data_IF_453197911944
#
_entry.id   IF_453197911944
#
_cell.length_a   1.000
_cell.length_b   1.000
_cell.length_c   1.000
_cell.angle_alpha   90.00
_cell.angle_beta   90.00
_cell.angle_gamma   90.00
#
_symmetry.space_group_name_H-M   'P 1'
#
loop_
_entity.id
_entity.type
_entity.pdbx_description
1 polymer ?
#
# COMPACT_ATOMS: atom_id res chain seq x y z
N UNK A 1 -49.70 -6.30 10.60
CA UNK A 1 -48.74 -6.97 10.61
C UNK A 1 -48.08 -6.65 11.63
N UNK A 2 -47.76 -6.88 12.58
CA UNK A 2 -46.73 -6.68 13.66
C UNK A 2 -45.36 -6.26 13.03
N UNK A 3 -45.88 -4.23 13.10
CA UNK A 3 -44.47 -3.69 13.02
C UNK A 3 -43.20 -4.01 13.87
N UNK A 4 -43.24 -4.88 15.07
CA UNK A 4 -41.97 -5.17 15.24
C UNK A 4 -41.03 -6.38 14.79
N UNK A 5 -41.61 -6.97 13.71
CA UNK A 5 -41.08 -7.92 13.04
C UNK A 5 -40.36 -7.55 11.91
N UNK A 6 -40.23 -6.22 11.54
CA UNK A 6 -39.52 -5.81 10.59
C UNK A 6 -38.56 -4.78 11.32
N UNK A 7 -38.57 -4.47 12.18
CA UNK A 7 -37.88 -3.38 13.36
C UNK A 7 -36.01 -4.14 13.62
N UNK A 8 -35.32 -3.26 13.16
CA UNK A 8 -33.82 -3.84 13.97
C UNK A 8 -33.61 -3.87 14.96
N UNK A 9 -33.69 -4.78 16.16
CA UNK A 9 -32.82 -5.09 17.77
C UNK A 9 -31.54 -4.02 18.00
N UNK A 10 -31.31 -3.16 18.29
CA UNK A 10 -29.77 -2.64 18.37
C UNK A 10 -29.29 -3.54 19.13
N UNK A 11 -29.38 -4.49 20.04
CA UNK A 11 -28.58 -5.50 20.76
C UNK A 11 -27.92 -6.61 19.97
N UNK A 12 -29.02 -7.25 18.63
CA UNK A 12 -29.00 -8.21 17.56
C UNK A 12 -27.33 -7.38 16.98
N UNK A 13 -27.53 -5.89 16.56
CA UNK A 13 -26.28 -5.44 15.88
C UNK A 13 -25.39 -5.37 16.75
N UNK A 14 -25.33 -5.24 18.37
CA UNK A 14 -24.13 -5.30 18.89
C UNK A 14 -23.39 -6.45 18.98
N UNK A 15 -23.88 -7.79 19.00
CA UNK A 15 -23.27 -9.32 18.73
C UNK A 15 -22.66 -9.21 17.66
N UNK A 16 -23.17 -8.76 16.43
CA UNK A 16 -22.89 -8.64 15.06
C UNK A 16 -21.23 -7.49 15.13
N UNK A 17 -21.60 -6.11 15.69
CA UNK A 17 -20.59 -5.93 15.96
C UNK A 17 -19.19 -6.39 16.91
N UNK A 18 -19.67 -6.97 17.55
CA UNK A 18 -18.40 -7.65 18.86
C UNK A 18 -18.03 -9.11 17.76
N UNK A 19 -18.54 -9.58 16.71
CA UNK A 19 -18.00 -11.09 16.23
C UNK A 19 -17.65 -10.86 15.07
N UNK A 20 -18.34 -9.98 14.53
CA UNK A 20 -18.04 -9.68 12.81
C UNK A 20 -17.69 -8.43 12.68
N UNK A 21 -17.66 -7.14 13.51
CA UNK A 21 -17.69 -5.92 13.73
C UNK A 21 -16.24 -5.70 12.68
N UNK A 22 -14.74 -6.44 12.58
CA UNK A 22 -13.76 -6.15 12.07
C UNK A 22 -14.21 -5.97 10.76
N UNK A 23 -14.65 -6.91 10.18
CA UNK A 23 -15.19 -7.54 8.64
C UNK A 23 -16.41 -6.09 7.81
N UNK A 24 -16.93 -5.16 9.43
CA UNK A 24 -18.05 -4.34 8.44
C UNK A 24 -19.34 -5.27 8.67
N UNK A 25 -19.13 -6.34 8.96
CA UNK A 25 -20.87 -7.16 9.04
C UNK A 25 -22.14 -6.83 9.71
N UNK A 26 -21.52 -5.33 10.54
CA UNK A 26 -23.00 -4.57 11.59
C UNK A 26 -23.21 -3.98 10.44
N UNK A 27 -22.41 -3.11 9.29
CA UNK A 27 -22.72 -2.28 8.36
C UNK A 27 -24.08 -3.12 6.91
N UNK A 28 -23.62 -4.34 6.98
CA UNK A 28 -24.40 -5.40 6.32
C UNK A 28 -25.21 -5.66 6.14
N UNK A 29 -25.73 -6.19 7.91
CA UNK A 29 -26.97 -6.25 8.31
C UNK A 29 -27.78 -5.47 7.91
N UNK A 30 -27.35 -3.93 8.40
CA UNK A 30 -28.19 -2.53 8.10
C UNK A 30 -28.61 -1.73 6.66
N UNK A 31 -27.74 -2.97 5.83
CA UNK A 31 -27.67 -2.96 4.13
C UNK A 31 -27.48 -1.93 3.52
N UNK A 32 -26.33 -1.14 4.19
CA UNK A 32 -25.18 -0.76 3.93
C UNK A 32 -23.84 -0.96 2.92
N UNK A 33 -24.32 -1.61 2.09
CA UNK A 33 -22.81 -2.55 1.26
C UNK A 33 -21.63 -1.81 0.93
N UNK A 34 -22.34 -0.64 0.05
CA UNK A 34 -20.86 0.19 0.43
C UNK A 34 -19.71 0.58 1.25
N UNK A 35 -20.65 0.87 2.37
CA UNK A 35 -19.44 1.39 3.45
C UNK A 35 -19.03 -0.12 4.00
N UNK A 36 -20.37 -1.44 4.02
CA UNK A 36 -19.50 -2.41 4.63
C UNK A 36 -18.49 -2.53 3.94
N UNK A 37 -18.02 -2.31 2.56
CA UNK A 37 -17.23 -2.88 1.47
C UNK A 37 -15.95 -2.24 2.16
N UNK A 38 -15.87 -0.69 2.06
CA UNK A 38 -14.94 0.00 2.32
C UNK A 38 -14.51 0.07 4.65
N UNK A 39 -15.11 -0.71 4.58
CA UNK A 39 -14.98 -0.94 6.19
C UNK A 39 -13.69 -2.59 6.39
N UNK A 40 -14.59 -3.22 5.35
CA UNK A 40 -13.67 -4.26 4.98
C UNK A 40 -12.39 -4.24 4.22
N UNK A 41 -12.31 -3.70 3.67
CA UNK A 41 -10.95 -3.04 2.44
C UNK A 41 -9.77 -2.26 3.37
N UNK A 42 -10.29 -1.49 4.13
CA UNK A 42 -9.93 -0.58 5.15
C UNK A 42 -9.46 -1.31 6.84
N UNK A 43 -9.74 -2.71 7.13
CA UNK A 43 -9.93 -3.19 7.97
C UNK A 43 -10.75 -2.40 9.46
N UNK A 44 -11.24 -1.49 9.14
CA UNK A 44 -12.29 0.01 9.98
C UNK A 44 -10.94 0.76 10.29
N UNK A 45 -9.86 0.95 9.24
CA UNK A 45 -9.20 2.30 9.20
C UNK A 45 -8.18 1.90 10.67
N UNK A 46 -7.58 0.77 10.92
CA UNK A 46 -6.49 0.10 12.06
C UNK A 46 -7.63 0.73 13.32
N UNK A 47 -8.85 -0.37 13.51
CA UNK A 47 -9.80 -0.76 14.61
C UNK A 47 -10.34 0.67 15.24
N UNK A 48 -9.99 1.94 14.74
CA UNK A 48 -10.32 2.72 14.92
C UNK A 48 -12.31 3.18 14.95
N UNK A 49 -12.66 2.63 13.47
CA UNK A 49 -13.22 2.37 13.05
C UNK A 49 -14.43 1.85 13.49
N UNK A 50 -13.71 0.51 14.42
CA UNK A 50 -14.81 -0.70 15.06
C UNK A 50 -14.71 0.11 16.38
N UNK A 51 -13.95 0.93 16.92
CA UNK A 51 -14.29 1.76 18.37
C UNK A 51 -15.23 2.36 18.20
N UNK A 52 -15.25 3.40 16.88
CA UNK A 52 -16.69 4.81 16.70
C UNK A 52 -17.82 4.03 16.40
N UNK A 53 -17.98 3.02 15.66
CA UNK A 53 -19.27 2.16 15.31
C UNK A 53 -19.53 1.86 17.08
N UNK A 54 -18.85 1.19 17.85
CA UNK A 54 -19.13 0.74 19.28
C UNK A 54 -19.68 1.45 19.80
N UNK A 55 -19.68 3.15 19.67
CA UNK A 55 -20.27 4.16 20.69
C UNK A 55 -21.82 4.57 19.72
N UNK A 56 -21.58 4.63 18.32
CA UNK A 56 -22.73 5.03 17.51
C UNK A 56 -23.70 4.28 16.83
N UNK A 57 -23.71 2.76 16.95
CA UNK A 57 -24.32 1.89 16.23
C UNK A 57 -25.79 2.02 16.63
N UNK A 58 -26.27 2.71 17.65
CA UNK A 58 -27.65 3.34 18.41
C UNK A 58 -28.14 4.06 17.48
N UNK A 59 -27.84 4.85 17.12
CA UNK A 59 -27.91 6.25 16.11
C UNK A 59 -28.34 5.57 14.77
N UNK A 60 -27.34 4.71 14.66
CA UNK A 60 -27.26 4.36 12.97
C UNK A 60 -28.95 2.88 12.81
N UNK A 61 -28.98 2.35 13.96
CA UNK A 61 -30.26 1.35 14.16
C UNK A 61 -31.20 2.12 14.18
N UNK A 62 -31.69 3.62 14.85
CA UNK A 62 -32.44 4.41 14.93
C UNK A 62 -32.99 4.78 13.47
N UNK A 63 -32.00 5.35 12.76
CA UNK A 63 -32.07 5.92 11.49
C UNK A 63 -32.79 4.77 10.42
N UNK A 64 -32.01 3.53 10.80
CA UNK A 64 -32.68 2.52 9.37
C UNK A 64 -33.78 2.29 10.05
N UNK A 65 -34.04 1.99 11.16
CA UNK A 65 -36.18 1.80 11.40
C UNK A 65 -36.87 2.78 11.13
N UNK A 66 -35.90 4.07 11.14
CA UNK A 66 -36.94 5.26 10.76
C UNK A 66 -37.52 5.13 8.99
N UNK A 67 -36.24 4.83 8.20
CA UNK A 67 -35.94 4.28 6.98
C UNK A 67 -37.18 3.14 6.33
N UNK A 68 -37.07 2.15 7.24
CA UNK A 68 -38.15 1.26 7.26
C UNK A 68 -39.30 2.32 7.37
N UNK A 69 -39.71 2.15 8.14
CA UNK A 69 -40.85 3.06 8.13
C UNK A 69 -41.44 3.93 7.23
N UNK A 70 -41.08 4.85 7.12
CA UNK A 70 -40.62 5.37 5.97
C UNK A 70 -41.38 5.27 4.29
N UNK A 71 -40.43 4.03 4.26
CA UNK A 71 -40.49 2.96 2.99
C UNK A 71 -41.90 2.38 3.08
N UNK A 72 -42.65 1.73 3.90
CA UNK A 72 -43.79 1.03 4.11
C UNK A 72 -45.01 2.15 3.63
N UNK A 73 -44.88 3.13 4.32
CA UNK A 73 -45.65 4.61 4.48
C UNK A 73 -45.48 5.03 3.17
N UNK A 74 -44.39 5.16 2.20
CA UNK A 74 -44.16 5.30 0.79
C UNK A 74 -44.51 4.34 0.02
N UNK A 75 -44.57 3.01 0.26
CA UNK A 75 -44.85 1.66 -0.55
C UNK A 75 -46.91 1.99 -0.79
N UNK A 76 -47.63 2.30 0.91
CA UNK A 76 -48.27 2.40 0.88
C UNK A 76 -49.17 3.59 0.26
N UNK A 77 -48.29 4.98 0.23
CA UNK A 77 -49.13 6.01 -0.94
C UNK A 77 -49.26 5.92 -2.10
N UNK A 78 -47.74 5.29 -2.51
CA UNK A 78 -47.27 4.73 -3.93
C UNK A 78 -48.43 3.54 -4.68
N UNK A 79 -49.37 2.64 -3.53
CA UNK A 79 -49.92 1.88 -4.10
C UNK A 79 -51.43 2.58 -4.28
N UNK A 80 -51.44 3.95 -3.25
CA UNK A 80 -52.86 4.62 -3.29
C UNK A 80 -52.77 5.93 -4.70
N UNK A 81 -51.25 6.24 -4.87
CA UNK A 81 -51.25 6.96 -6.21
C UNK A 81 -50.77 6.65 -7.69
N UNK A 82 -50.70 4.42 -7.60
CA UNK A 82 -50.36 3.89 -8.68
C UNK A 82 -51.95 4.16 -10.05
N UNK A 83 -52.57 4.36 -9.23
CA UNK A 83 -54.04 5.23 -10.32
C UNK A 83 -53.07 6.58 -10.83
N UNK A 84 -52.19 7.14 -10.71
CA UNK A 84 -51.80 8.48 -11.35
C UNK A 84 -50.21 8.28 -11.59
N UNK A 85 -49.49 7.87 -13.08
CA UNK A 85 -48.02 7.94 -13.17
C UNK A 85 -47.50 9.53 -12.97
N UNK A 86 -46.66 9.43 -11.95
CA UNK A 86 -45.81 10.32 -11.73
C UNK A 86 -44.54 9.34 -11.98
N UNK A 87 -43.11 9.85 -13.29
CA UNK A 87 -41.76 9.81 -13.71
C UNK A 87 -41.82 10.50 -12.47
N UNK A 88 -40.79 9.99 -11.58
CA UNK A 88 -39.95 10.47 -10.27
C UNK A 88 -38.82 10.89 -10.87
N UNK A 89 -38.56 12.19 -10.92
CA UNK A 89 -37.58 12.98 -11.54
C UNK A 89 -36.36 12.49 -10.10
N UNK A 90 -35.38 11.71 -10.55
CA UNK A 90 -34.34 12.05 -9.33
C UNK A 90 -33.91 13.10 -8.45
N UNK A 91 -34.32 13.28 -7.63
CA UNK A 91 -33.46 14.64 -6.56
C UNK A 91 -31.87 14.70 -6.78
N UNK A 92 -31.43 15.80 -7.39
CA UNK A 92 -29.94 15.96 -6.97
C UNK A 92 -29.30 16.04 -5.50
N UNK A 93 -29.08 15.30 -5.57
CA UNK A 93 -27.61 15.44 -4.25
C UNK A 93 -27.09 16.93 -3.73
N UNK A 94 -27.37 16.83 -2.34
CA UNK A 94 -26.47 18.26 -1.74
C UNK A 94 -25.26 18.17 -1.57
N UNK A 95 -24.06 18.84 -1.82
CA UNK A 95 -22.47 18.87 -1.85
C UNK A 95 -22.16 18.39 -0.37
N UNK A 96 -21.57 17.24 0.17
CA UNK A 96 -20.75 16.70 1.46
C UNK A 96 -19.47 16.89 1.56
N UNK A 97 -18.73 18.13 2.14
CA UNK A 97 -17.57 17.73 2.26
C UNK A 97 -17.01 17.09 2.61
N UNK A 98 -17.07 16.32 3.48
CA UNK A 98 -16.77 15.16 4.91
C UNK A 98 -16.70 13.85 3.44
N UNK A 99 -17.71 13.62 2.82
CA UNK A 99 -17.72 12.63 1.55
C UNK A 99 -16.76 12.85 0.53
N UNK A 100 -16.84 14.19 -0.15
CA UNK A 100 -15.75 14.53 -1.06
C UNK A 100 -14.28 14.21 -0.34
N UNK A 101 -13.62 14.94 0.91
CA UNK A 101 -12.80 14.27 0.99
C UNK A 101 -12.03 12.63 1.25
N UNK A 102 -13.21 12.19 1.92
CA UNK A 102 -13.65 10.54 1.92
C UNK A 102 -13.10 9.47 0.72
N UNK A 103 -13.72 10.10 -0.84
CA UNK A 103 -13.87 9.81 -1.60
C UNK A 103 -12.33 10.18 -2.51
N UNK A 104 -11.86 11.26 -2.32
CA UNK A 104 -10.42 11.36 -2.68
C UNK A 104 -9.15 10.58 -1.97
N UNK A 105 -9.46 10.53 -0.73
CA UNK A 105 -8.54 9.32 0.19
C UNK A 105 -8.82 7.62 0.12
N UNK A 106 -9.57 7.47 -0.18
CA UNK A 106 -10.28 6.53 -0.43
C UNK A 106 -9.35 5.53 -1.70
N UNK A 107 -10.13 6.84 -3.40
CA UNK A 107 -9.60 6.84 -4.61
C UNK A 107 -8.09 6.68 -4.95
N UNK A 108 -7.51 7.69 -3.64
CA UNK A 108 -5.88 7.34 -3.41
C UNK A 108 -5.40 6.11 -3.12
N UNK A 109 -5.94 5.64 -2.02
CA UNK A 109 -5.62 4.39 -1.40
C UNK A 109 -5.72 3.20 -2.24
N UNK A 110 -6.36 3.37 -3.37
CA UNK A 110 -7.03 2.19 -4.07
C UNK A 110 -6.06 2.53 -5.13
N UNK A 111 -6.20 3.55 -5.67
CA UNK A 111 -5.13 3.69 -6.40
C UNK A 111 -3.91 3.33 -6.47
N UNK A 112 -2.92 3.83 -5.13
CA UNK A 112 -1.69 3.16 -4.47
C UNK A 112 -2.09 1.94 -4.45
N UNK A 113 -2.73 1.55 -4.17
CA UNK A 113 -2.58 -0.50 -4.03
C UNK A 113 -2.84 -1.17 -5.84
N UNK A 114 -3.53 -0.37 -6.80
CA UNK A 114 -2.98 -0.61 -7.71
C UNK A 114 -1.84 -0.48 -8.28
N UNK A 115 -1.29 0.98 -7.85
CA UNK A 115 0.45 0.96 -8.81
C UNK A 115 0.76 0.01 -8.04
N UNK A 116 1.22 -0.21 -6.57
CA UNK A 116 1.66 -1.22 -6.35
C UNK A 116 1.46 -2.44 -6.95
N UNK A 117 0.62 -2.85 -6.96
CA UNK A 117 0.33 -4.48 -8.13
C UNK A 117 0.92 -4.57 -9.27
N UNK A 118 1.07 -3.22 -10.28
CA UNK A 118 1.06 -2.98 -11.47
C UNK A 118 3.12 -3.04 -11.45
N UNK A 119 3.45 -2.56 -10.30
CA UNK A 119 5.04 -2.57 -10.09
C UNK A 119 5.28 -3.49 -9.60
N UNK A 120 4.96 -4.62 -8.77
CA UNK A 120 5.25 -5.62 -7.93
C UNK A 120 5.19 -6.60 -8.73
N UNK A 121 4.23 -6.59 -10.38
CA UNK A 121 4.11 -7.66 -10.74
C UNK A 121 4.19 -8.16 -12.22
N UNK A 122 4.28 -7.42 -12.46
CA UNK A 122 4.71 -6.66 -14.16
C UNK A 122 6.40 -5.89 -14.37
N UNK A 123 6.57 -5.40 -12.62
CA UNK A 123 7.67 -4.71 -13.07
C UNK A 123 7.65 -3.66 -14.17
N UNK A 124 6.39 -3.10 -14.33
CA UNK A 124 6.45 -1.77 -14.90
C UNK A 124 6.97 -0.51 -14.21
N UNK A 125 8.18 -0.51 -14.37
CA UNK A 125 9.11 0.97 -13.93
C UNK A 125 8.68 2.44 -14.65
N UNK A 126 8.29 1.90 -15.83
CA UNK A 126 7.78 2.92 -17.21
C UNK A 126 6.79 3.85 -16.58
N UNK A 127 6.43 4.28 -16.05
CA UNK A 127 4.68 5.32 -15.65
C UNK A 127 4.35 5.75 -16.64
N UNK A 128 5.45 6.03 -17.82
CA UNK A 128 4.51 6.33 -18.85
C UNK A 128 3.97 5.94 -20.00
N UNK A 129 3.52 4.36 -19.39
CA UNK A 129 3.40 2.84 -20.81
C UNK A 129 1.68 3.32 -20.24
N UNK A 130 1.20 3.64 -21.49
CA UNK A 130 -0.45 3.67 -21.12
C UNK A 130 -1.11 2.31 -20.87
N UNK A 131 -1.18 1.14 -20.89
CA UNK A 131 -1.60 0.85 -19.76
C UNK A 131 -1.38 0.65 -18.78
N UNK A 132 -0.31 0.93 -18.14
CA UNK A 132 -0.20 1.30 -16.61
C UNK A 132 -0.76 2.22 -16.22
N UNK A 133 -1.00 3.49 -16.99
CA UNK A 133 -2.04 4.65 -16.67
C UNK A 133 -3.67 4.26 -16.80
N UNK A 134 -4.20 3.53 -17.75
CA UNK A 134 -5.43 2.99 -17.58
C UNK A 134 -5.39 2.06 -16.23
N UNK A 135 -4.79 1.36 -16.02
CA UNK A 135 -5.40 0.51 -14.89
C UNK A 135 -5.09 1.18 -13.73
N UNK A 136 -4.30 1.90 -13.47
CA UNK A 136 -4.06 3.08 -12.15
C UNK A 136 -5.25 3.73 -12.26
N UNK A 137 -5.69 4.47 -13.22
CA UNK A 137 -6.97 5.34 -13.38
C UNK A 137 -8.21 4.33 -13.18
N UNK A 138 -8.50 3.11 -13.52
CA UNK A 138 -9.51 2.17 -13.55
C UNK A 138 -9.36 1.33 -11.55
N UNK A 139 -8.13 1.88 -11.41
CA UNK A 139 -8.26 1.31 -9.75
C UNK A 139 -8.72 2.89 -8.23
N UNK A 140 -8.27 4.15 -9.30
CA UNK A 140 -8.81 5.12 -8.77
C UNK A 140 -10.50 5.50 -9.28
N UNK A 141 -10.93 4.88 -9.91
CA UNK A 141 -12.35 5.11 -10.30
C UNK A 141 -13.03 3.93 -9.46
N UNK A 142 -12.53 2.78 -9.12
CA UNK A 142 -13.53 1.50 -8.56
C UNK A 142 -13.38 2.80 -6.89
N UNK A 143 -12.61 3.11 -6.43
CA UNK A 143 -12.02 3.79 -5.23
C UNK A 143 -13.23 4.66 -4.57
N UNK A 144 -13.47 5.45 -5.50
CA UNK A 144 -13.92 6.73 -5.89
C UNK A 144 -15.24 6.28 -5.65
N UNK A 145 -15.82 5.62 -6.89
CA UNK A 145 -17.41 5.38 -7.25
C UNK A 145 -17.81 4.40 -5.67
N UNK A 146 -17.02 3.85 -5.37
CA UNK A 146 -17.45 2.70 -4.29
C UNK A 146 -18.01 3.54 -3.22
N UNK A 147 -17.24 4.78 -2.41
CA UNK A 147 -17.36 5.95 -1.97
C UNK A 147 -18.58 6.69 -2.47
N UNK A 148 -18.63 6.44 -3.63
CA UNK A 148 -19.59 7.66 -4.15
C UNK A 148 -21.35 6.93 -4.39
N UNK A 149 -20.99 5.71 -3.90
CA UNK A 149 -22.48 4.82 -3.47
C UNK A 149 -23.05 4.89 -2.24
N UNK A 150 -22.34 5.47 -1.24
CA UNK A 150 -22.55 5.46 0.34
C UNK A 150 -23.77 6.00 0.61
N UNK A 151 -24.45 5.56 1.35
CA UNK A 151 -25.80 7.18 1.91
C UNK A 151 -26.92 6.79 1.04
N UNK A 152 -27.23 5.94 -0.38
CA UNK A 152 -27.64 5.27 -0.75
C UNK A 152 -28.24 6.91 -2.00
N UNK A 153 -26.48 7.04 -3.06
CA UNK A 153 -26.47 7.48 -3.70
C UNK A 153 -26.36 6.61 -5.00
N UNK A 154 -26.35 7.29 -6.18
CA UNK A 154 -25.33 6.79 -7.08
C UNK A 154 -24.75 7.53 -7.94
N UNK A 155 -23.59 7.49 -8.08
CA UNK A 155 -23.29 8.17 -9.27
C UNK A 155 -22.33 7.55 -10.85
N UNK A 156 -22.56 7.95 -11.92
CA UNK A 156 -22.09 7.46 -12.86
C UNK A 156 -20.56 7.12 -13.11
N UNK A 157 -20.56 5.88 -13.16
CA UNK A 157 -18.69 5.02 -13.43
C UNK A 157 -18.35 5.55 -14.46
N UNK A 158 -18.65 6.14 -16.14
CA UNK A 158 -18.36 6.42 -16.72
C UNK A 158 -17.95 7.90 -16.86
N UNK A 159 -18.56 8.69 -16.28
CA UNK A 159 -17.83 10.34 -15.94
C UNK A 159 -16.42 10.12 -15.08
N UNK A 160 -16.40 9.07 -13.71
CA UNK A 160 -15.45 9.23 -13.34
C UNK A 160 -14.21 8.82 -13.80
N UNK A 161 -14.59 7.51 -14.61
CA UNK A 161 -13.16 6.77 -16.00
C UNK A 161 -12.59 8.13 -16.51
N UNK A 162 -13.77 8.59 -17.53
CA UNK A 162 -13.31 9.75 -18.22
C UNK A 162 -12.44 10.75 -17.30
N UNK A 163 -13.03 10.99 -16.13
CA UNK A 163 -12.05 12.17 -15.42
C UNK A 163 -10.78 11.51 -14.99
N UNK A 164 -10.73 10.54 -14.50
CA UNK A 164 -9.85 9.56 -14.04
C UNK A 164 -8.90 9.57 -15.23
N UNK A 165 -9.03 8.90 -16.43
CA UNK A 165 -8.04 8.39 -17.48
C UNK A 165 -7.85 10.14 -17.95
N UNK A 166 -8.27 10.32 -18.09
CA UNK A 166 -7.97 12.01 -19.17
C UNK A 166 -6.85 13.04 -17.76
N UNK A 167 -7.42 12.86 -16.99
CA UNK A 167 -6.45 13.50 -15.50
C UNK A 167 -4.84 12.78 -15.32
N UNK A 168 -5.28 11.54 -15.14
CA UNK A 168 -4.03 10.39 -14.89
C UNK A 168 -3.06 10.98 -16.35
N UNK A 169 -3.77 10.92 -17.35
CA UNK A 169 -2.95 11.27 -18.46
C UNK A 169 -1.88 12.26 -18.89
N UNK A 170 -2.85 13.67 -18.48
CA UNK A 170 -2.26 14.36 -18.12
C UNK A 170 -1.40 14.39 -17.55
N UNK A 171 -1.40 14.37 -16.14
CA UNK A 171 -0.39 14.45 -14.58
C UNK A 171 0.88 13.94 -15.02
N UNK A 172 0.48 12.50 -15.72
CA UNK A 172 1.94 11.75 -16.02
C UNK A 172 2.41 12.57 -17.50
N UNK A 173 1.93 12.17 -18.55
CA UNK A 173 2.98 12.27 -19.14
C UNK A 173 2.91 14.08 -19.72
N UNK A 174 2.25 15.20 -19.59
CA UNK A 174 2.24 16.26 -19.64
C UNK A 174 3.18 17.13 -18.42
N UNK A 175 2.28 17.08 -17.25
CA UNK A 175 2.84 17.48 -16.02
C UNK A 175 4.00 17.07 -15.82
N UNK A 176 4.66 15.55 -16.01
CA UNK A 176 5.37 14.88 -15.35
C UNK A 176 5.30 14.69 -14.14
N UNK A 177 4.70 14.81 -13.35
CA UNK A 177 3.80 14.72 -11.78
C UNK A 177 4.69 13.46 -11.43
N UNK A 178 5.60 13.11 -10.46
CA UNK A 178 5.62 12.03 -9.89
C UNK A 178 3.93 11.04 -9.41
N UNK A 179 3.95 9.91 -9.43
CA UNK A 179 2.76 9.28 -9.49
C UNK A 179 1.69 9.55 -7.93
N UNK A 180 2.85 9.35 -7.09
CA UNK A 180 2.09 9.81 -6.07
C UNK A 180 0.98 10.84 -5.68
N UNK A 181 1.67 12.14 -6.03
CA UNK A 181 0.80 13.69 -6.85
C UNK A 181 0.15 13.23 -7.95
N UNK A 182 0.35 12.48 -8.79
CA UNK A 182 -0.51 12.15 -9.96
C UNK A 182 -1.70 11.08 -9.25
N UNK A 183 -1.60 10.80 -8.74
CA UNK A 183 -2.87 9.79 -8.22
C UNK A 183 -3.77 10.68 -6.99
N UNK A 184 -2.91 11.70 -6.43
CA UNK A 184 -3.81 12.37 -5.72
C UNK A 184 -4.62 13.45 -6.27
N UNK A 185 -4.02 14.11 -7.18
CA UNK A 185 -4.40 14.97 -8.15
C UNK A 185 -5.75 14.31 -9.04
N UNK A 186 -5.56 13.92 -9.64
CA UNK A 186 -6.48 12.85 -10.54
C UNK A 186 -7.55 12.10 -9.26
N UNK A 187 -7.53 11.83 -8.46
CA UNK A 187 -8.74 11.74 -7.36
C UNK A 187 -9.55 12.79 -7.25
N UNK A 188 -8.66 14.08 -6.94
CA UNK A 188 -9.43 15.41 -6.77
C UNK A 188 -10.48 15.92 -7.96
N UNK A 189 -9.82 15.73 -8.93
CA UNK A 189 -10.11 16.26 -10.37
C UNK A 189 -11.71 15.10 -10.42
N UNK A 190 -11.25 13.59 -10.60
CA UNK A 190 -12.19 12.46 -10.61
C UNK A 190 -13.66 13.00 -9.55
N UNK A 191 -13.37 13.02 -8.08
CA UNK A 191 -14.21 13.69 -7.30
C UNK A 191 -15.05 14.19 -7.73
N UNK A 192 -14.28 15.51 -8.02
CA UNK A 192 -15.60 16.71 -8.55
C UNK A 192 -16.32 16.58 -9.76
N UNK A 193 -15.98 15.56 -10.85
CA UNK A 193 -16.51 15.47 -11.86
C UNK A 193 -17.30 14.49 -11.08
N UNK A 194 -17.03 13.49 -10.72
CA UNK A 194 -17.87 12.54 -9.99
C UNK A 194 -19.18 13.00 -8.97
N UNK A 195 -18.66 14.04 -8.68
CA UNK A 195 -20.05 14.62 -7.62
C UNK A 195 -21.15 15.37 -8.74
N UNK A 196 -20.89 15.82 -9.59
CA UNK A 196 -21.87 16.28 -10.18
C UNK A 196 -22.71 15.14 -11.15
N UNK A 197 -21.92 14.40 -10.92
CA UNK A 197 -22.86 12.77 -11.73
C UNK A 197 -23.99 11.76 -10.75
N UNK A 198 -23.97 12.87 -9.04
CA UNK A 198 -24.86 11.81 -8.24
C UNK A 198 -26.05 11.92 -8.24
N UNK A 199 -26.91 11.29 -8.22
CA UNK A 199 -28.21 10.84 -7.92
C UNK A 199 -28.78 10.52 -6.59
N UNK A 200 -29.53 10.65 -6.09
CA UNK A 200 -30.42 9.98 -5.48
C UNK A 200 -31.12 8.09 -5.60
N UNK A 201 -30.47 7.30 -5.23
CA UNK A 201 -30.96 5.98 -5.74
C UNK A 201 -31.95 5.58 -4.91
N UNK A 202 -33.13 4.90 -5.66
CA UNK A 202 -34.49 4.03 -4.65
C UNK A 202 -34.13 3.06 -4.46
N UNK A 203 -33.51 1.95 -5.00
CA UNK A 203 -33.03 0.48 -4.83
C UNK A 203 -31.34 0.37 -3.89
N UNK A 204 -31.50 0.00 -3.13
CA UNK A 204 -30.64 -0.84 -2.24
C UNK A 204 -29.96 -1.93 -3.00
N UNK A 205 -28.63 -1.54 -2.63
CA UNK A 205 -27.25 -2.81 -3.09
C UNK A 205 -27.29 -3.98 -2.29
N UNK A 206 -27.28 -5.06 -3.40
CA UNK A 206 -27.85 -6.52 -2.68
C UNK A 206 -26.52 -6.76 -1.95
N UNK A 207 -26.57 -8.20 -1.42
CA UNK A 207 -25.15 -8.57 -0.99
C UNK A 207 -24.04 -9.30 -1.86
N UNK A 208 -24.70 -9.67 -3.09
CA UNK A 208 -24.31 -9.76 -4.64
C UNK A 208 -23.35 -8.71 -4.54
N UNK A 209 -23.22 -7.40 -4.97
CA UNK A 209 -22.45 -6.12 -5.08
C UNK A 209 -21.41 -6.20 -4.22
N UNK A 210 -21.45 -6.84 -2.43
CA UNK A 210 -20.36 -7.08 -1.53
C UNK A 210 -19.54 -8.09 -2.02
N UNK A 211 -19.78 -9.04 -2.17
CA UNK A 211 -19.08 -10.19 -2.46
C UNK A 211 -18.34 -9.86 -3.99
N UNK A 212 -19.13 -9.20 -4.98
CA UNK A 212 -18.36 -8.55 -6.01
C UNK A 212 -17.13 -8.14 -5.68
N UNK A 213 -17.28 -6.73 -4.79
CA UNK A 213 -16.49 -5.72 -4.67
C UNK A 213 -14.83 -6.79 -3.96
N UNK A 214 -15.93 -7.35 -2.79
CA UNK A 214 -14.71 -7.62 -2.08
C UNK A 214 -13.74 -8.98 -2.74
N UNK A 215 -14.90 -9.94 -3.72
CA UNK A 215 -13.32 -10.23 -4.50
C UNK A 215 -12.61 -9.44 -5.65
N UNK A 216 -13.09 -8.84 -5.87
CA UNK A 216 -11.75 -7.65 -6.71
C UNK A 216 -10.90 -7.30 -6.09
N UNK A 217 -11.10 -7.01 -4.64
CA UNK A 217 -10.35 -6.18 -3.50
C UNK A 217 -9.13 -7.53 -3.29
N UNK A 218 -9.77 -8.43 -2.91
CA UNK A 218 -8.75 -9.79 -2.41
C UNK A 218 -7.82 -10.26 -3.33
N UNK A 219 -8.88 -9.82 -4.65
CA UNK A 219 -7.64 -10.06 -5.63
C UNK A 219 -6.93 -9.68 -5.87
N UNK A 220 -6.67 -7.90 -5.69
CA UNK A 220 -5.30 -6.67 -6.13
C UNK A 220 -4.50 -7.39 -4.56
N UNK A 221 -5.19 -7.76 -3.80
CA UNK A 221 -4.14 -7.86 -2.22
C UNK A 221 -3.41 -9.30 -2.72
N UNK A 222 -4.08 -10.03 -3.01
CA UNK A 222 -3.40 -11.49 -3.42
C UNK A 222 -2.24 -11.04 -4.36
N UNK A 223 -2.37 -10.27 -5.71
CA UNK A 223 -1.55 -10.27 -6.73
C UNK A 223 -0.29 -9.11 -6.20
N UNK A 224 -0.79 -8.28 -5.35
CA UNK A 224 0.48 -7.78 -4.34
C UNK A 224 1.35 -8.60 -3.67
N UNK A 225 0.75 -9.51 -2.83
CA UNK A 225 1.53 -10.06 -1.97
C UNK A 225 2.09 -11.58 -2.76
N UNK A 226 1.76 -11.86 -3.87
CA UNK A 226 2.66 -13.31 -4.55
C UNK A 226 3.66 -11.95 -5.45
N UNK A 227 3.53 -10.96 -5.56
CA UNK A 227 4.51 -10.39 -6.06
C UNK A 227 5.75 -9.65 -5.40
N UNK A 228 5.50 -9.06 -3.82
CA UNK A 228 6.55 -8.95 -3.34
C UNK A 228 7.23 -10.20 -2.41
N UNK A 229 5.95 -11.30 -2.27
CA UNK A 229 6.65 -12.73 -2.18
C UNK A 229 8.02 -13.23 -3.19
N UNK A 230 7.48 -13.00 -4.91
CA UNK A 230 8.19 -13.47 -5.03
C UNK A 230 9.81 -12.34 -5.56
N UNK A 231 9.66 -11.54 -5.57
CA UNK A 231 10.52 -10.23 -5.70
C UNK A 231 11.58 -10.51 -4.43
N UNK A 232 11.22 -10.80 -3.43
CA UNK A 232 12.07 -11.12 -1.81
C UNK A 232 12.48 -12.42 -1.62
N UNK A 233 11.62 -13.37 -2.50
CA UNK A 233 12.23 -14.50 -2.16
C UNK A 233 13.36 -14.83 -3.31
N UNK A 234 12.98 -14.34 -4.32
CA UNK A 234 13.63 -14.66 -5.05
C UNK A 234 15.26 -14.23 -5.65
N UNK A 235 15.17 -12.80 -4.46
CA UNK A 235 16.78 -12.08 -4.48
C UNK A 235 17.86 -13.22 -3.81
N UNK A 236 18.90 -13.03 -4.43
CA UNK A 236 20.22 -13.99 -4.22
C UNK A 236 20.91 -13.66 -3.32
N UNK A 237 21.26 -14.13 -2.32
CA UNK A 237 22.47 -13.70 -1.35
C UNK A 237 23.50 -14.43 -1.43
N UNK A 238 24.78 -14.28 -1.53
CA UNK A 238 26.23 -14.73 -1.84
C UNK A 238 27.09 -14.56 -0.72
N UNK A 239 27.53 -15.76 0.34
CA UNK A 239 28.19 -15.42 1.00
C UNK A 239 30.05 -15.69 0.44
N UNK A 240 30.35 -14.66 0.51
CA UNK A 240 32.46 -15.06 -0.04
C UNK A 240 33.14 -14.57 1.82
N UNK A 241 33.77 -16.48 1.91
CA UNK A 241 34.62 -16.19 2.97
C UNK A 241 36.08 -16.55 2.38
N UNK A 242 36.90 -15.32 3.30
CA UNK A 242 38.45 -15.50 2.86
C UNK A 242 38.63 -17.36 2.83
N UNK A 243 39.54 -17.14 1.31
CA UNK A 243 39.79 -18.77 1.25
C UNK A 243 39.01 -20.01 1.18
N UNK A 244 37.47 -19.72 0.91
CA UNK A 244 36.81 -20.94 0.68
C UNK A 244 36.29 -20.03 -0.56
N UNK A 245 35.54 -21.51 -1.33
CA UNK A 245 34.39 -21.10 -2.34
C UNK A 245 33.27 -20.12 -2.05
N UNK A 246 32.54 -19.34 -3.44
CA UNK A 246 31.36 -18.55 -2.81
C UNK A 246 29.93 -19.35 -3.05
N UNK A 247 29.25 -19.25 -1.86
CA UNK A 247 28.11 -20.06 -1.42
C UNK A 247 26.80 -19.06 -2.29
N UNK A 248 25.99 -18.93 -3.18
CA UNK A 248 24.75 -18.59 -3.27
C UNK A 248 23.81 -19.24 -2.90
N UNK A 249 22.28 -18.37 -2.20
CA UNK A 249 21.51 -18.76 -2.12
C UNK A 249 20.00 -17.89 -2.16
N UNK A 250 19.19 -18.11 -2.56
CA UNK A 250 18.16 -17.33 -2.54
C UNK A 250 17.56 -17.04 -0.82
N UNK A 251 16.73 -16.00 -0.89
CA UNK A 251 16.21 -15.49 0.50
C UNK A 251 15.14 -15.93 0.55
N UNK A 252 14.40 -16.94 -0.08
CA UNK A 252 13.29 -17.88 -0.13
C UNK A 252 13.47 -19.16 0.51
N UNK A 253 14.99 -19.53 0.25
CA UNK A 253 15.73 -21.00 0.41
C UNK A 253 16.41 -20.55 1.95
N UNK A 254 16.44 -19.32 2.22
CA UNK A 254 16.96 -19.14 3.13
C UNK A 254 16.29 -18.96 4.52
N UNK A 255 14.53 -18.48 4.46
CA UNK A 255 13.58 -18.20 5.02
C UNK A 255 13.33 -19.50 5.84
N UNK A 256 12.89 -20.42 3.65
CA UNK A 256 12.65 -21.73 4.22
C UNK A 256 13.54 -22.56 5.01
N UNK A 257 14.82 -22.59 5.36
CA UNK A 257 15.84 -23.38 5.43
C UNK A 257 16.01 -22.87 7.37
N UNK A 258 15.80 -21.33 7.75
CA UNK A 258 15.47 -21.35 9.16
C UNK A 258 14.44 -22.67 9.43
N UNK A 259 12.85 -22.30 8.92
CA UNK A 259 11.57 -22.97 9.87
C UNK A 259 11.94 -24.68 9.83
N UNK A 260 12.64 -25.65 8.72
CA UNK A 260 12.87 -27.01 8.39
C UNK A 260 13.93 -27.01 9.14
N UNK A 261 15.48 -26.43 8.83
CA UNK A 261 16.60 -26.40 9.33
C UNK A 261 17.56 -25.60 9.14
N UNK A 262 17.49 -25.11 10.52
CA UNK A 262 18.09 -23.70 11.14
C UNK A 262 19.67 -24.06 10.84
N UNK A 263 20.55 -25.21 11.13
CA UNK A 263 22.02 -25.51 11.06
C UNK A 263 22.58 -24.69 9.88
N UNK A 264 21.67 -25.24 8.12
CA UNK A 264 21.69 -24.74 7.11
C UNK A 264 22.09 -22.75 7.28
N UNK A 265 21.49 -22.33 7.97
CA UNK A 265 21.15 -21.16 7.77
C UNK A 265 22.42 -20.41 8.56
N UNK A 266 22.54 -21.35 9.67
CA UNK A 266 23.94 -20.84 10.54
C UNK A 266 25.07 -21.52 9.27
N UNK A 267 25.42 -22.23 9.07
CA UNK A 267 26.69 -23.05 7.99
C UNK A 267 26.47 -21.70 6.65
N UNK A 268 25.68 -21.44 6.77
CA UNK A 268 26.26 -19.88 5.46
C UNK A 268 26.46 -18.94 6.14
N UNK A 269 26.20 -18.04 7.19
CA UNK A 269 26.74 -17.02 8.01
C UNK A 269 27.47 -17.31 8.78
N UNK A 270 28.16 -18.61 9.17
CA UNK A 270 29.54 -18.95 9.93
C UNK A 270 30.68 -18.24 9.80
N UNK A 271 31.13 -17.47 10.86
CA UNK A 271 32.55 -16.95 10.68
C UNK A 271 32.64 -15.54 9.53
N UNK A 272 31.31 -15.29 9.78
CA UNK A 272 30.79 -13.70 9.21
C UNK A 272 31.34 -13.25 7.69
N UNK A 273 30.86 -14.06 7.06
CA UNK A 273 31.24 -13.65 5.35
C UNK A 273 31.13 -12.42 5.02
N UNK A 274 31.53 -11.96 3.70
CA UNK A 274 31.07 -10.84 3.18
C UNK A 274 29.79 -11.21 2.19
N UNK A 275 29.01 -10.47 2.22
CA UNK A 275 27.59 -10.65 1.80
C UNK A 275 27.50 -9.36 0.58
N UNK A 276 27.70 -10.42 -0.72
CA UNK A 276 26.57 -9.61 -1.78
C UNK A 276 25.29 -9.61 -1.97
N UNK A 277 24.90 -9.12 -2.83
CA UNK A 277 23.62 -9.24 -3.20
C UNK A 277 23.49 -9.16 -4.99
N UNK A 278 22.54 -10.25 -5.63
CA UNK A 278 22.10 -10.11 -6.78
C UNK A 278 20.87 -10.47 -7.35
N UNK A 279 20.66 -9.66 -8.38
CA UNK A 279 19.40 -9.71 -8.94
C UNK A 279 19.30 -11.33 -9.75
N UNK A 280 18.63 -12.12 -9.97
CA UNK A 280 18.60 -12.99 -11.05
C UNK A 280 18.88 -12.00 -12.70
N UNK A 281 18.26 -10.91 -12.80
CA UNK A 281 18.52 -10.19 -14.12
C UNK A 281 19.68 -10.07 -14.41
N UNK A 282 20.65 -9.45 -13.36
CA UNK A 282 22.23 -8.91 -13.39
C UNK A 282 23.44 -10.08 -13.80
N UNK A 283 22.59 -11.25 -13.24
CA UNK A 283 23.62 -12.29 -13.88
C UNK A 283 23.14 -12.88 -15.74
N UNK A 284 22.07 -12.19 -16.13
CA UNK A 284 21.97 -12.89 -17.40
C UNK A 284 22.38 -11.68 -18.44
N UNK A 285 21.93 -10.36 -17.78
CA UNK A 285 23.20 -9.02 -18.44
C UNK A 285 24.24 -9.57 -18.27
N UNK A 286 24.72 -9.55 -17.42
CA UNK A 286 26.33 -10.29 -17.24
C UNK A 286 26.99 -10.54 -18.29
N UNK A 287 26.30 -12.03 -18.60
CA UNK A 287 26.57 -12.77 -19.60
C UNK A 287 26.01 -12.75 -20.93
N UNK A 288 25.03 -11.37 -21.08
CA UNK A 288 24.57 -11.22 -22.26
C UNK A 288 25.28 -9.41 -23.00
N UNK A 289 25.68 -8.85 -22.01
CA UNK A 289 26.41 -7.71 -22.27
C UNK A 289 27.69 -8.13 -22.99
N UNK A 290 27.58 -8.42 -24.57
CA UNK A 290 28.66 -7.84 -25.42
C UNK A 290 27.53 -7.32 -26.57
N UNK A 291 27.45 -6.22 -26.93
CA UNK A 291 27.00 -5.40 -27.81
C UNK A 291 25.64 -4.50 -27.88
N UNK A 292 25.68 -3.74 -27.72
CA UNK A 292 24.44 -2.74 -27.83
C UNK A 292 25.45 -1.04 -28.02
N UNK A 293 25.75 -0.72 -29.74
CA UNK A 293 26.86 0.33 -29.59
C UNK A 293 25.85 0.85 -30.09
N UNK A 294 25.73 2.02 -29.80
CA UNK A 294 25.07 3.38 -30.53
C UNK A 294 23.58 3.77 -30.44
N UNK A 295 23.17 3.89 -28.72
CA UNK A 295 21.91 4.68 -28.94
C UNK A 295 21.64 6.33 -29.08
N UNK A 296 20.76 6.08 -30.47
CA UNK A 296 21.05 7.42 -31.00
C UNK A 296 20.51 8.86 -29.63
N UNK A 297 21.22 9.87 -30.12
CA UNK A 297 20.75 11.06 -28.88
C UNK A 297 19.22 11.17 -28.60
N UNK A 298 18.66 10.92 -29.74
CA UNK A 298 16.94 11.21 -29.63
C UNK A 298 16.37 10.04 -28.76
N UNK A 299 17.07 9.00 -28.11
CA UNK A 299 16.98 7.95 -27.00
C UNK A 299 17.26 8.71 -25.66
N UNK A 300 18.07 9.40 -25.96
CA UNK A 300 19.08 9.92 -25.00
C UNK A 300 18.85 11.10 -24.06
N UNK A 301 17.89 12.14 -24.80
CA UNK A 301 17.24 13.04 -24.68
C UNK A 301 15.57 12.87 -24.36
N UNK A 302 15.29 11.86 -25.14
CA UNK A 302 13.83 11.39 -24.35
C UNK A 302 13.54 10.62 -23.17
N UNK A 303 14.87 9.41 -23.06
CA UNK A 303 15.19 9.02 -21.84
C UNK A 303 15.69 9.54 -20.54
N UNK A 304 14.51 9.76 -19.61
CA UNK A 304 14.51 10.61 -18.64
C UNK A 304 16.10 11.11 -17.86
N UNK A 305 16.94 9.76 -18.13
CA UNK A 305 18.01 10.22 -17.12
C UNK A 305 18.49 11.16 -16.50
N UNK A 306 18.80 12.55 -17.27
CA UNK A 306 19.45 13.63 -17.26
C UNK A 306 18.20 14.58 -16.31
N UNK A 307 16.79 14.27 -16.46
CA UNK A 307 15.76 14.68 -15.47
C UNK A 307 15.94 13.77 -13.95
N UNK A 308 15.95 12.92 -14.27
CA UNK A 308 16.36 11.71 -12.84
C UNK A 308 17.64 12.15 -12.51
N UNK A 309 18.41 12.69 -12.59
CA UNK A 309 19.70 13.50 -12.30
C UNK A 309 19.50 14.84 -11.58
N UNK A 310 18.82 15.42 -12.13
CA UNK A 310 17.95 17.08 -12.01
C UNK A 310 16.97 17.06 -10.91
N UNK A 311 16.13 16.34 -10.99
CA UNK A 311 15.13 16.09 -9.51
C UNK A 311 15.36 15.51 -8.49
N UNK A 312 16.29 14.81 -8.34
CA UNK A 312 17.14 13.83 -6.99
C UNK A 312 15.77 12.59 -7.27
N UNK A 313 14.56 12.80 -8.31
CA UNK A 313 13.60 11.76 -7.66
C UNK A 313 14.06 10.13 -8.20
N UNK A 314 14.94 9.96 -8.85
CA UNK A 314 15.68 8.15 -9.21
C UNK A 314 15.86 7.79 -8.01
N UNK A 315 16.58 8.58 -6.62
CA UNK A 315 16.72 7.67 -5.35
C UNK A 315 15.62 7.09 -4.25
N UNK A 316 14.14 7.71 -4.74
CA UNK A 316 12.88 7.92 -4.09
C UNK A 316 12.01 6.93 -4.80
N UNK A 317 12.42 6.54 -6.03
CA UNK A 317 11.05 5.75 -7.06
C UNK A 317 11.61 4.16 -7.47
N UNK A 318 12.62 3.77 -7.41
CA UNK A 318 13.51 2.51 -7.05
C UNK A 318 12.84 1.93 -5.97
N UNK A 319 12.71 0.64 -5.78
CA UNK A 319 12.03 -0.36 -4.85
C UNK A 319 12.49 -0.36 -3.83
N UNK A 320 12.71 0.67 -2.99
CA UNK A 320 13.33 0.62 -1.79
C UNK A 320 13.28 -0.38 -0.65
N UNK A 321 12.06 -0.22 -0.85
CA UNK A 321 11.23 -0.91 0.49
C UNK A 321 11.59 -2.63 -0.04
N UNK A 322 11.47 -3.02 -0.67
CA UNK A 322 11.55 -4.15 -1.57
C UNK A 322 13.10 -4.20 -0.66
N UNK A 323 14.45 -3.78 -1.29
CA UNK A 323 15.78 -4.20 -1.15
C UNK A 323 15.93 -4.21 0.42
N UNK A 324 15.29 -3.02 1.13
CA UNK A 324 15.30 -2.45 2.63
C UNK A 324 14.73 -3.69 3.79
N UNK A 325 13.18 -4.97 2.71
CA UNK A 325 12.99 -5.73 3.47
C UNK A 325 13.92 -7.15 3.23
N UNK A 326 13.97 -7.04 1.91
CA UNK A 326 15.38 -8.25 1.49
C UNK A 326 16.23 -8.41 2.66
N UNK A 327 17.14 -7.10 2.88
CA UNK A 327 18.13 -6.81 3.25
C UNK A 327 18.19 -7.10 4.98
N UNK A 328 16.75 -6.55 5.32
CA UNK A 328 16.34 -6.53 7.01
C UNK A 328 15.92 -7.91 7.37
N UNK A 329 15.61 -9.05 6.34
CA UNK A 329 15.43 -10.61 6.34
C UNK A 329 16.48 -10.99 6.61
N UNK A 330 17.72 -10.77 5.59
CA UNK A 330 18.91 -11.16 5.89
C UNK A 330 19.73 -11.32 6.65
N UNK A 331 19.60 -9.77 7.36
CA UNK A 331 20.26 -9.07 8.51
C UNK A 331 19.54 -9.63 9.94
N UNK A 332 18.68 -10.35 10.06
CA UNK A 332 17.98 -11.03 10.69
C UNK A 332 18.85 -12.35 11.00
N UNK A 333 18.61 -12.74 10.17
CA UNK A 333 19.37 -14.40 9.78
C UNK A 333 20.76 -14.65 10.08
N UNK A 334 21.34 -13.43 9.62
CA UNK A 334 22.75 -13.38 10.14
C UNK A 334 22.85 -13.11 11.38
N UNK A 335 22.34 -11.70 12.08
CA UNK A 335 22.90 -11.99 13.10
C UNK A 335 22.05 -12.92 14.40
N UNK A 336 21.18 -13.43 13.82
CA UNK A 336 20.95 -14.88 15.01
C UNK A 336 21.93 -15.83 14.71
N UNK A 337 22.79 -16.11 13.47
CA UNK A 337 24.35 -16.96 13.39
C UNK A 337 25.20 -16.22 14.16
N UNK A 338 25.50 -15.25 14.12
CA UNK A 338 26.38 -14.33 14.85
C UNK A 338 25.91 -14.57 16.37
N UNK A 339 24.96 -14.68 17.15
CA UNK A 339 24.64 -14.76 18.21
C UNK A 339 24.70 -16.04 18.80
N UNK A 340 24.75 -17.14 17.94
CA UNK A 340 24.94 -18.28 18.24
C UNK A 340 26.67 -18.58 18.15
N UNK A 341 26.90 -18.27 17.39
CA UNK A 341 28.52 -18.28 17.43
C UNK A 341 29.23 -17.40 18.33
N UNK A 342 28.82 -16.65 19.07
CA UNK A 342 29.19 -16.00 20.39
C UNK A 342 29.93 -14.60 19.70
N UNK A 343 30.02 -14.44 18.17
CA UNK A 343 30.72 -13.16 17.83
C UNK A 343 29.89 -12.20 18.04
N UNK A 344 28.51 -12.25 18.44
CA UNK A 344 27.99 -11.03 19.01
C UNK A 344 26.73 -11.33 19.93
N UNK A 345 26.99 -10.10 21.14
CA UNK A 345 25.54 -10.45 22.15
C UNK A 345 24.51 -9.94 21.96
N UNK A 346 24.35 -8.88 20.45
CA UNK A 346 22.97 -7.92 19.86
C UNK A 346 22.06 -8.50 20.00
N UNK A 347 20.97 -8.47 20.35
CA UNK A 347 19.68 -8.97 19.69
C UNK A 347 19.28 -8.63 18.39
N UNK A 348 18.68 -9.98 17.37
CA UNK A 348 19.23 -10.17 16.16
C UNK A 348 18.55 -8.91 15.76
N UNK A 349 17.05 -8.88 15.96
CA UNK A 349 16.02 -7.83 15.46
C UNK A 349 16.49 -6.51 15.50
N UNK A 350 17.31 -6.41 16.85
CA UNK A 350 17.76 -5.04 17.22
C UNK A 350 18.91 -4.47 16.33
N UNK A 351 19.99 -5.40 15.98
CA UNK A 351 20.98 -4.99 15.34
C UNK A 351 20.49 -4.76 13.99
N UNK A 352 19.71 -5.54 13.40
CA UNK A 352 19.09 -5.55 12.09
C UNK A 352 18.66 -4.05 12.12
N UNK A 353 17.60 -3.19 12.84
CA UNK A 353 17.11 -2.47 13.19
C UNK A 353 18.00 -1.25 12.88
N UNK A 354 19.28 -1.28 13.65
CA UNK A 354 19.99 -0.17 13.62
C UNK A 354 20.83 -0.43 12.22
N UNK A 355 20.84 -1.33 11.64
CA UNK A 355 21.72 -1.61 10.18
C UNK A 355 20.59 -0.52 9.58
N UNK A 356 18.94 -0.94 8.94
CA UNK A 356 18.86 -0.55 8.58
C UNK A 356 18.42 1.26 8.69
N UNK A 357 18.11 2.09 10.13
CA UNK A 357 18.38 3.32 10.64
C UNK A 357 20.09 4.10 9.80
N UNK A 358 20.64 3.53 10.32
CA UNK A 358 22.21 3.64 9.57
C UNK A 358 21.63 3.84 8.11
N UNK A 359 21.25 2.98 7.20
CA UNK A 359 21.17 3.15 5.57
C UNK A 359 20.15 4.39 5.42
N UNK A 360 19.05 4.22 6.10
CA UNK A 360 17.95 5.69 6.10
C UNK A 360 18.83 6.87 6.32
N UNK A 361 19.64 7.16 7.28
CA UNK A 361 20.19 8.50 7.94
C UNK A 361 21.20 8.67 7.08
N UNK A 362 22.34 7.88 6.14
CA UNK A 362 23.06 8.52 5.63
C UNK A 362 22.44 8.35 4.31
N UNK A 363 21.55 7.95 3.67
CA UNK A 363 20.83 7.65 2.38
C UNK A 363 21.68 7.09 1.19
N UNK A 364 22.49 5.87 2.09
CA UNK A 364 22.78 4.68 1.39
C UNK A 364 22.20 3.41 0.88
N UNK A 365 22.29 2.51 -0.17
CA UNK A 365 22.37 1.59 -1.34
C UNK A 365 21.68 0.57 -0.25
N UNK A 366 20.34 0.24 0.27
CA UNK A 366 20.04 -1.18 0.88
C UNK A 366 21.11 -2.27 0.84
N UNK A 367 21.62 -2.42 -0.43
CA UNK A 367 22.18 -3.43 -0.64
C UNK A 367 23.75 -3.44 0.16
N UNK A 368 24.68 -2.09 0.09
CA UNK A 368 25.27 -2.01 0.56
C UNK A 368 25.98 -2.92 1.69
N UNK A 369 27.24 -2.73 1.46
CA UNK A 369 28.33 -3.36 2.10
C UNK A 369 28.62 -3.41 3.28
N UNK A 370 28.88 -4.27 4.54
CA UNK A 370 29.15 -4.03 5.96
C UNK A 370 30.53 -2.89 5.56
N UNK A 371 31.70 -2.88 5.23
CA UNK A 371 32.74 -2.32 4.92
C UNK A 371 32.52 -0.88 4.77
N UNK A 372 31.86 -0.99 3.60
CA UNK A 372 31.29 0.51 3.08
C UNK A 372 30.57 1.18 4.34
N UNK A 373 29.48 0.56 5.16
CA UNK A 373 28.89 1.50 6.14
C UNK A 373 29.86 1.77 7.36
N UNK A 374 30.50 0.56 7.59
CA UNK A 374 31.69 0.90 8.77
C UNK A 374 32.30 2.37 7.94
N UNK A 375 33.07 2.33 7.14
CA UNK A 375 33.53 3.22 6.37
C UNK A 375 33.00 5.28 6.72
N UNK A 376 31.63 4.98 6.27
CA UNK A 376 30.89 5.80 6.51
C UNK A 376 30.31 6.01 8.00
N UNK A 377 30.14 5.28 8.64
CA UNK A 377 30.29 5.45 10.12
C UNK A 377 31.42 5.85 10.74
N UNK A 378 32.75 6.19 10.69
CA UNK A 378 33.73 6.56 11.03
C UNK A 378 33.69 7.66 10.23
N UNK A 379 33.63 8.38 9.12
CA UNK A 379 33.95 9.45 8.30
C UNK A 379 32.80 10.46 9.36
N UNK A 380 31.46 9.68 9.47
CA UNK A 380 30.38 11.05 9.92
C UNK A 380 30.89 11.16 11.64
N UNK A 381 31.63 9.94 12.49
CA UNK A 381 32.07 10.18 13.36
C UNK A 381 33.27 11.51 13.73
N UNK A 382 34.07 11.00 12.69
CA UNK A 382 34.83 12.12 13.21
C UNK A 382 34.52 13.48 12.48
N UNK A 383 33.51 14.01 11.63
CA UNK A 383 32.66 14.83 11.08
C UNK A 383 31.89 15.57 12.26
N UNK A 384 31.09 14.70 13.46
CA UNK A 384 30.60 15.24 14.53
C UNK A 384 31.64 15.41 15.59
N UNK A 385 32.78 14.70 15.37
CA UNK A 385 33.94 15.14 16.64
C UNK A 385 34.30 16.73 16.43
N UNK A 386 34.38 16.86 15.27
CA UNK A 386 34.92 18.15 14.45
C UNK A 386 33.86 19.70 14.74
N UNK A 387 32.64 19.13 14.89
CA UNK A 387 31.41 20.14 15.72
C UNK A 387 31.36 20.63 16.71
N UNK A 388 31.95 21.43 17.34
CA UNK A 388 31.84 21.99 18.87
C UNK A 388 30.33 22.28 19.16
N UNK A 389 29.24 21.34 19.13
CA UNK A 389 27.80 21.77 19.78
C UNK A 389 27.73 21.09 20.90
N UNK A 390 27.02 21.50 21.32
CA UNK A 390 26.56 20.50 22.48
C UNK A 390 25.42 19.36 22.15
N UNK A 391 26.27 18.14 21.46
CA UNK A 391 25.26 17.37 20.96
C UNK A 391 24.66 16.54 21.78
N UNK A 392 24.67 16.06 23.41
CA UNK A 392 23.98 15.83 23.72
C UNK A 392 22.74 15.49 23.85
N UNK A 393 22.07 16.70 23.49
CA UNK A 393 20.82 16.97 23.69
C UNK A 393 19.37 16.24 22.37
N UNK A 394 20.41 15.67 21.18
CA UNK A 394 19.83 15.73 19.55
C UNK A 394 19.67 13.76 20.15
N UNK A 395 18.41 13.65 19.70
CA UNK A 395 18.47 12.38 19.62
C UNK A 395 18.40 11.59 18.48
N UNK A 396 18.78 12.22 17.55
CA UNK A 396 19.27 12.12 16.20
C UNK A 396 20.53 11.24 15.89
N UNK A 397 21.63 12.16 16.50
CA UNK A 397 22.94 11.76 17.00
C UNK A 397 23.48 10.99 17.97
N UNK A 398 22.60 10.83 18.90
CA UNK A 398 22.74 9.84 20.22
C UNK A 398 22.13 8.68 19.51
N UNK A 399 20.65 8.65 18.71
CA UNK A 399 20.43 7.13 17.41
C UNK A 399 21.78 6.72 16.22
N UNK A 400 22.51 7.88 16.21
CA UNK A 400 23.36 7.69 15.38
C UNK A 400 24.78 7.42 15.62
N UNK A 401 24.85 7.70 16.78
CA UNK A 401 25.88 7.08 17.67
C UNK A 401 25.82 6.01 18.36
N UNK A 402 24.80 5.56 18.18
CA UNK A 402 24.50 3.80 19.15
C UNK A 402 24.65 3.03 17.91
N UNK A 403 24.06 3.14 17.02
CA UNK A 403 24.20 2.10 15.71
C UNK A 403 25.32 1.92 15.78
N UNK A 404 26.03 3.12 15.03
CA UNK A 404 27.71 3.07 14.60
C UNK A 404 28.25 2.37 15.88
N UNK A 405 27.88 2.35 16.66
CA UNK A 405 28.77 1.74 18.21
C UNK A 405 28.41 0.07 17.54
N UNK A 406 27.26 -0.43 17.90
CA UNK A 406 26.53 -1.38 17.46
C UNK A 406 27.24 -2.62 16.13
N UNK A 407 27.79 -1.57 15.41
CA UNK A 407 28.01 -1.85 13.86
C UNK A 407 29.59 -2.00 14.26
N UNK A 408 30.37 -1.45 14.52
CA UNK A 408 31.66 -1.09 15.31
C UNK A 408 32.30 -2.50 16.16
N UNK A 409 31.54 -2.95 16.98
CA UNK A 409 31.32 -4.13 17.99
C UNK A 409 31.18 -5.68 16.63
#
# INVERSE_FOLDING_TARGET
MNNEETEVKPWIVRIILIVGGLFGAHRLYLKQVPEAFVFFSTLGVLLIGWLYDSFMFKYEVNEYNQLINQSENNKEKEKWKNGKMQASQSKFVDFSFTRFLYSVLYGSYIGLATWLACTVTFGWTDINLIPFICVVALGITAGIYIIGQCGGQSRELSYIWMASFSSMFIMVRLAQTTVFRAIFLTAIVSTVIGNRSARLKKRRHTWKHFLFWSSLFLMLVCVILLGCSRKVADKQVTATRPGTFRETISVGSLIRDRIFDAKKVHSFFEGNPIIEYHSKSDIKNKNGEKTLKNSSFWYQVWSGELFDELTGAAHLTKIDWIELTTTFIVDVLRSEARVIDGSSTIEPFKWALWRNYLIHRFSLDPLISDDRLRTECKKWQTEEKSKKGNVDRDYNILAAKQGCSTFLL
#
